data_IF_702971757406
#
_entry.id   IF_702971757406
#
_cell.length_a   1.000
_cell.length_b   1.000
_cell.length_c   1.000
_cell.angle_alpha   90.00
_cell.angle_beta   90.00
_cell.angle_gamma   90.00
#
_symmetry.space_group_name_H-M   'P 1'
#
loop_
_entity.id
_entity.type
_entity.pdbx_description
1 polymer ?
#
# COMPACT_ATOMS: atom_id res chain seq x y z
N UNK A 1 -30.20 -11.37 -19.11
CA UNK A 1 -29.01 -11.14 -19.70
C UNK A 1 -28.48 -9.70 -19.27
N UNK A 2 -27.74 -9.76 -17.97
CA UNK A 2 -27.59 -8.48 -17.93
C UNK A 2 -26.32 -8.30 -18.52
N UNK A 3 -26.12 -7.02 -19.25
CA UNK A 3 -25.46 -6.78 -20.15
C UNK A 3 -24.06 -6.72 -19.18
N UNK A 4 -22.79 -7.19 -19.55
CA UNK A 4 -21.27 -6.92 -18.94
C UNK A 4 -21.02 -5.49 -19.86
N UNK A 5 -20.95 -4.37 -18.20
CA UNK A 5 -20.72 -3.18 -18.51
C UNK A 5 -19.28 -3.32 -18.60
N UNK A 6 -18.69 -2.89 -19.81
CA UNK A 6 -17.19 -2.70 -20.10
C UNK A 6 -16.82 -1.56 -18.61
N UNK A 7 -15.46 -1.75 -18.25
CA UNK A 7 -14.68 -0.96 -17.26
C UNK A 7 -14.84 0.26 -17.99
N UNK A 8 -15.86 1.83 -17.78
CA UNK A 8 -16.07 2.57 -17.96
C UNK A 8 -14.36 3.57 -17.18
N UNK A 9 -13.49 3.64 -18.22
CA UNK A 9 -12.42 4.18 -18.20
C UNK A 9 -12.62 5.66 -17.87
N UNK A 10 -14.02 6.47 -17.22
CA UNK A 10 -13.89 7.36 -17.43
C UNK A 10 -14.49 7.94 -15.51
N UNK A 11 -14.55 7.12 -14.78
CA UNK A 11 -14.42 7.32 -13.06
C UNK A 11 -12.56 7.51 -13.16
N UNK A 12 -12.48 8.49 -11.65
CA UNK A 12 -11.34 8.71 -11.15
C UNK A 12 -11.00 7.68 -10.66
N UNK A 13 -11.50 6.33 -9.73
CA UNK A 13 -11.30 5.91 -9.12
C UNK A 13 -10.75 4.55 -9.24
N UNK A 14 -9.43 4.48 -9.60
CA UNK A 14 -8.45 3.24 -10.14
C UNK A 14 -8.82 2.20 -9.18
N UNK A 15 -8.35 2.47 -8.18
CA UNK A 15 -8.01 1.53 -6.91
C UNK A 15 -8.48 1.89 -5.53
N UNK A 16 -9.24 1.20 -4.42
CA UNK A 16 -8.64 1.14 -3.22
C UNK A 16 -8.44 0.31 -2.26
N UNK A 17 -7.68 0.79 -0.96
CA UNK A 17 -7.33 0.32 0.18
C UNK A 17 -8.17 0.06 0.89
N UNK A 18 -7.71 -1.34 1.13
CA UNK A 18 -8.76 -2.37 2.17
C UNK A 18 -8.21 -2.14 3.36
N UNK A 19 -8.59 -1.87 4.94
CA UNK A 19 -8.10 -1.50 5.89
C UNK A 19 -6.67 -0.08 5.52
N UNK A 20 -6.10 -0.58 6.51
CA UNK A 20 -4.81 0.38 6.74
C UNK A 20 -3.55 0.07 7.98
N UNK A 21 -2.76 -0.63 7.25
CA UNK A 21 -1.63 -1.44 8.31
C UNK A 21 -1.86 -2.25 9.08
N UNK A 22 -2.90 -3.44 8.79
CA UNK A 22 -3.51 -4.25 9.38
C UNK A 22 -3.07 -4.62 9.87
N UNK A 23 -1.49 -5.19 9.33
CA UNK A 23 -0.36 -6.37 9.92
C UNK A 23 0.16 -5.56 11.46
N UNK A 24 0.94 -4.05 12.18
CA UNK A 24 0.86 -3.45 12.73
C UNK A 24 -0.03 -3.63 14.13
N UNK A 25 -1.50 -4.35 13.90
CA UNK A 25 -2.33 -4.73 14.58
C UNK A 25 -2.44 -5.76 15.15
N UNK A 26 -2.35 -5.63 16.68
CA UNK A 26 -2.23 -7.40 17.40
C UNK A 26 -3.41 -8.35 16.99
N UNK A 27 -4.38 -8.16 16.59
CA UNK A 27 -5.20 -8.82 16.51
C UNK A 27 -5.66 -10.06 15.22
N UNK A 28 -4.38 -9.46 14.29
CA UNK A 28 -4.15 -10.39 13.12
C UNK A 28 -5.41 -11.82 12.83
N UNK A 29 -6.99 -10.98 12.60
CA UNK A 29 -8.32 -11.38 12.29
C UNK A 29 -8.31 -11.50 10.48
N UNK A 30 -8.10 -12.95 10.15
CA UNK A 30 -8.52 -12.84 8.72
C UNK A 30 -9.91 -13.34 8.57
N UNK A 31 -10.53 -13.25 9.53
CA UNK A 31 -12.13 -13.17 9.32
C UNK A 31 -12.45 -12.15 9.10
N UNK A 32 -12.36 -10.84 9.40
CA UNK A 32 -12.52 -9.50 9.20
C UNK A 32 -11.87 -8.60 8.12
N UNK A 33 -10.95 -9.29 7.65
CA UNK A 33 -9.78 -8.94 7.03
C UNK A 33 -11.00 -9.26 5.43
N UNK A 34 -11.49 -11.01 5.66
CA UNK A 34 -12.55 -11.00 4.35
C UNK A 34 -13.66 -10.52 4.25
N UNK A 35 -13.86 -10.52 5.47
CA UNK A 35 -15.66 -9.58 6.17
C UNK A 35 -15.44 -7.86 4.78
N UNK A 36 -14.32 -7.35 5.42
CA UNK A 36 -14.08 -6.45 4.47
C UNK A 36 -14.22 -6.40 2.85
N UNK A 37 -13.38 -7.22 2.08
CA UNK A 37 -12.94 -7.93 0.98
C UNK A 37 -14.29 -7.77 -0.06
N UNK A 38 -15.41 -8.85 1.21
CA UNK A 38 -16.60 -8.67 0.57
C UNK A 38 -17.49 -7.68 0.46
N UNK A 39 -17.60 -6.56 1.62
CA UNK A 39 -18.15 -5.40 1.73
C UNK A 39 -17.70 -4.96 0.27
N UNK A 40 -16.45 -4.93 0.12
CA UNK A 40 -15.91 -3.38 -0.75
C UNK A 40 -16.49 -4.52 -2.12
N UNK A 41 -16.26 -6.04 -2.09
CA UNK A 41 -16.72 -6.28 -3.98
C UNK A 41 -18.58 -5.69 -3.95
N UNK A 42 -19.22 -5.88 -2.81
CA UNK A 42 -20.44 -5.82 -2.92
C UNK A 42 -20.96 -4.36 -3.93
N UNK A 43 -20.27 -3.50 -3.34
CA UNK A 43 -20.41 -1.77 -3.73
C UNK A 43 -19.62 -1.76 -4.82
N UNK A 44 -18.18 -2.33 -4.75
CA UNK A 44 -17.37 -1.59 -6.01
C UNK A 44 -17.59 -2.46 -7.58
N UNK A 45 -18.26 -3.76 -6.86
CA UNK A 45 -17.90 -4.60 -8.27
C UNK A 45 -16.67 -5.60 -8.06
N UNK A 46 -16.17 -6.12 -9.20
CA UNK A 46 -14.73 -6.97 -9.33
C UNK A 46 -14.12 -6.23 -10.08
N UNK A 47 -14.24 -5.28 -10.95
CA UNK A 47 -13.59 -4.38 -11.63
C UNK A 47 -12.60 -3.65 -11.19
N UNK A 48 -13.03 -2.69 -9.81
CA UNK A 48 -11.93 -2.06 -8.78
C UNK A 48 -10.78 -2.63 -8.15
N UNK A 49 -9.77 -2.26 -8.19
CA UNK A 49 -8.51 -3.09 -7.80
C UNK A 49 -8.90 -2.44 -6.16
N UNK A 50 -8.37 -3.89 -5.36
CA UNK A 50 -8.67 -3.48 -4.14
C UNK A 50 -7.02 -3.64 -3.67
N UNK A 51 -6.52 -3.22 -2.71
CA UNK A 51 -5.12 -3.42 -2.26
C UNK A 51 -4.93 -3.44 -1.08
N UNK A 52 -4.10 -3.81 -0.09
CA UNK A 52 -3.60 -3.33 1.28
C UNK A 52 -2.48 -2.57 1.08
N UNK A 53 -2.09 -1.92 2.25
CA UNK A 53 -0.76 -1.23 2.14
C UNK A 53 -0.41 -1.75 4.27
N UNK A 54 1.17 -2.35 4.25
CA UNK A 54 1.78 -2.60 5.13
C UNK A 54 3.14 -2.45 5.01
N UNK A 55 3.57 -1.67 6.62
CA UNK A 55 4.93 -1.68 6.57
C UNK A 55 6.05 -3.08 6.26
N UNK A 56 7.44 -2.88 5.85
CA UNK A 56 8.07 -3.84 5.22
C UNK A 56 8.33 -5.13 6.74
N UNK A 57 8.33 -5.37 7.32
CA UNK A 57 8.12 -6.20 8.43
C UNK A 57 7.56 -7.55 8.16
N UNK A 58 8.20 -9.00 8.10
CA UNK A 58 7.49 -9.99 7.56
C UNK A 58 6.26 -10.35 8.74
N UNK A 59 6.45 -10.09 10.10
CA UNK A 59 5.30 -9.75 10.91
C UNK A 59 3.73 -9.16 9.86
N UNK A 60 4.17 -7.76 9.74
CA UNK A 60 3.12 -6.91 9.20
C UNK A 60 2.69 -7.46 8.09
N UNK A 61 3.58 -8.19 6.91
CA UNK A 61 2.73 -8.63 5.61
C UNK A 61 1.96 -9.44 5.90
N UNK A 62 2.99 -10.89 7.00
CA UNK A 62 2.11 -11.91 7.41
C UNK A 62 0.61 -11.38 7.80
N UNK A 63 -0.08 -10.60 8.36
CA UNK A 63 -1.21 -10.47 8.97
C UNK A 63 -1.95 -9.16 8.15
N UNK A 64 -1.28 -8.46 7.45
CA UNK A 64 -1.88 -7.58 6.80
C UNK A 64 -2.26 -8.02 5.35
N UNK A 65 -1.90 -8.95 4.89
CA UNK A 65 -2.25 -9.15 3.23
C UNK A 65 -3.34 -10.56 3.21
N UNK A 66 -3.82 -10.39 2.14
CA UNK A 66 -5.43 -11.38 1.69
C UNK A 66 -5.20 -11.54 0.56
N UNK A 67 -5.43 -12.86 0.36
CA UNK A 67 -5.53 -13.50 -0.98
C UNK A 67 -6.98 -12.55 -1.45
N UNK A 68 -7.08 -12.17 -2.82
CA UNK A 68 -8.11 -11.27 -3.78
C UNK A 68 -7.86 -9.83 -3.28
N UNK A 69 -6.96 -9.18 -2.48
CA UNK A 69 -6.61 -7.84 -1.80
C UNK A 69 -4.99 -8.08 -2.69
N UNK A 70 -4.44 -6.89 -3.54
CA UNK A 70 -2.81 -6.78 -4.05
C UNK A 70 -2.87 -6.36 -2.64
N UNK A 71 -1.19 -6.87 -2.38
CA UNK A 71 -0.26 -6.10 -1.51
C UNK A 71 0.64 -4.87 -1.55
N UNK A 72 0.63 -3.76 -1.23
CA UNK A 72 1.33 -2.85 -1.47
C UNK A 72 2.07 -2.54 -0.30
N UNK A 73 3.31 -2.08 -0.07
CA UNK A 73 4.58 -1.66 1.00
C UNK A 73 4.12 -0.38 1.20
N UNK A 74 4.47 0.46 2.89
CA UNK A 74 4.75 1.89 3.02
C UNK A 74 6.17 1.56 3.57
N UNK A 75 6.79 2.99 3.14
CA UNK A 75 8.55 2.82 3.84
C UNK A 75 8.98 4.56 3.72
N UNK A 76 9.34 4.96 4.25
CA UNK A 76 10.36 6.52 4.28
C UNK A 76 11.20 6.57 3.14
N UNK A 77 11.85 7.85 3.37
CA UNK A 77 13.62 8.52 2.77
C UNK A 77 14.46 7.45 3.13
N UNK A 78 14.40 7.08 4.04
CA UNK A 78 15.44 6.79 5.05
C UNK A 78 15.41 4.50 4.84
N UNK A 79 14.74 4.12 4.09
CA UNK A 79 14.57 3.01 3.83
C UNK A 79 15.16 2.38 2.40
N UNK A 80 16.09 0.96 2.73
CA UNK A 80 16.36 0.54 1.54
C UNK A 80 15.54 0.40 0.30
N UNK A 81 15.46 0.83 -0.68
CA UNK A 81 14.47 0.86 -1.34
C UNK A 81 13.90 -0.59 -2.13
N UNK A 82 15.74 -0.83 -2.40
CA UNK A 82 15.66 -2.46 -2.94
C UNK A 82 15.02 -3.72 -2.53
N UNK A 83 15.70 -3.38 -0.86
CA UNK A 83 15.13 -4.53 0.34
C UNK A 83 13.71 -4.07 0.66
N UNK A 84 13.32 -2.77 0.52
CA UNK A 84 11.67 -2.71 0.86
C UNK A 84 10.84 -3.57 -0.34
N UNK A 85 11.23 -3.13 -1.71
CA UNK A 85 10.65 -3.77 -2.57
C UNK A 85 10.70 -5.74 -2.81
N UNK A 86 11.82 -5.71 -2.46
CA UNK A 86 11.84 -7.51 -2.14
C UNK A 86 10.68 -8.14 -1.14
N UNK A 87 10.40 -7.13 -0.33
CA UNK A 87 9.65 -7.88 0.99
C UNK A 87 8.00 -7.88 0.14
N UNK A 88 7.73 -6.64 -0.66
CA UNK A 88 7.13 -6.90 -1.30
C UNK A 88 6.93 -8.08 -2.36
N UNK A 89 7.78 -8.23 -3.12
CA UNK A 89 8.09 -9.86 -4.11
C UNK A 89 7.78 -10.73 -3.21
N UNK A 90 8.40 -10.90 -1.78
CA UNK A 90 7.76 -12.41 -1.47
C UNK A 90 6.26 -12.82 -1.33
N UNK A 91 5.36 -11.64 -0.61
CA UNK A 91 3.80 -11.56 -1.14
C UNK A 91 3.18 -11.36 -2.82
N UNK A 92 3.91 -10.50 -3.43
CA UNK A 92 3.52 -10.29 -4.85
C UNK A 92 4.84 -10.90 -5.84
N UNK A 93 4.96 -11.80 -6.04
CA UNK A 93 5.70 -12.78 -7.04
C UNK A 93 5.44 -11.77 -8.11
N UNK A 94 4.52 -11.05 -9.24
CA UNK A 94 4.29 -10.46 -9.94
C UNK A 94 3.89 -9.20 -9.80
N UNK A 95 3.22 -8.20 -10.71
CA UNK A 95 2.58 -7.25 -10.30
C UNK A 95 3.32 -6.05 -10.24
N UNK A 96 3.12 -4.69 -10.76
CA UNK A 96 3.28 -3.74 -10.00
C UNK A 96 4.26 -3.22 -8.77
N UNK A 97 5.60 -2.88 -8.74
CA UNK A 97 5.84 -2.69 -7.11
C UNK A 97 5.31 -0.96 -6.89
N UNK A 98 4.61 -1.04 -5.47
CA UNK A 98 3.90 0.12 -5.15
C UNK A 98 4.52 0.24 -3.76
N UNK A 99 5.12 1.48 -3.59
CA UNK A 99 5.16 2.09 -2.22
C UNK A 99 3.61 3.23 -2.13
N UNK A 100 2.53 2.65 -1.55
CA UNK A 100 1.60 3.75 -1.43
C UNK A 100 1.79 4.58 0.01
N UNK A 101 3.22 4.56 0.61
CA UNK A 101 2.97 5.91 1.55
C UNK A 101 4.82 6.04 1.66
N UNK A 102 5.07 6.99 0.92
CA UNK A 102 6.40 7.73 0.78
C UNK A 102 6.26 8.55 1.62
N UNK A 103 6.80 8.40 2.85
CA UNK A 103 7.01 9.66 4.03
C UNK A 103 8.26 10.73 3.49
N UNK A 104 7.45 12.24 2.81
CA UNK A 104 8.05 13.12 2.62
C UNK A 104 8.50 14.00 3.56
N UNK A 105 7.54 13.84 5.32
CA UNK A 105 7.90 14.39 6.58
C UNK A 105 7.76 13.20 7.85
N UNK A 106 7.66 14.19 8.58
CA UNK A 106 6.85 13.20 9.82
C UNK A 106 5.39 13.87 10.40
N UNK A 107 4.91 13.11 11.83
CA UNK A 107 4.22 14.08 12.31
C UNK A 107 4.74 14.24 13.52
N UNK A 108 4.26 15.61 14.48
CA UNK A 108 4.68 15.88 15.50
C UNK A 108 4.38 15.59 16.59
N UNK A 109 4.93 15.97 17.57
CA UNK A 109 4.17 15.40 19.18
C UNK A 109 4.00 16.59 20.09
N UNK A 110 2.99 17.15 20.94
CA UNK A 110 3.27 18.18 21.48
C UNK A 110 4.44 18.21 22.53
N UNK A 111 5.67 19.36 21.95
CA UNK A 111 6.67 19.79 23.44
C UNK A 111 7.30 19.34 22.37
N UNK A 112 7.63 18.24 21.71
CA UNK A 112 8.48 17.81 20.83
C UNK A 112 9.46 18.85 20.02
N UNK A 113 10.31 18.94 19.07
CA UNK A 113 10.90 19.67 17.73
C UNK A 113 9.84 19.32 16.67
N UNK A 114 9.86 20.07 15.78
CA UNK A 114 9.36 20.13 14.63
C UNK A 114 9.65 18.98 13.68
N UNK A 115 9.38 18.05 13.23
CA UNK A 115 9.91 16.58 12.54
C UNK A 115 10.34 17.53 11.07
N UNK A 116 11.36 17.74 10.88
CA UNK A 116 11.75 17.97 9.51
C UNK A 116 12.36 17.10 8.83
N UNK A 117 12.59 16.83 7.53
CA UNK A 117 13.15 15.46 6.52
C UNK A 117 13.89 16.92 5.56
N UNK A 118 15.29 16.68 4.96
CA UNK A 118 16.00 17.12 4.25
C UNK A 118 15.74 16.83 3.08
N UNK A 119 15.01 17.80 2.49
CA UNK A 119 14.61 17.74 0.54
C UNK A 119 15.74 16.68 -0.37
N UNK A 120 16.88 16.77 -0.07
CA UNK A 120 17.85 15.45 -0.49
C UNK A 120 17.48 14.65 -0.28
N UNK A 121 17.25 14.34 1.14
CA UNK A 121 16.94 12.16 1.35
C UNK A 121 15.85 12.51 0.64
N UNK A 122 14.57 13.09 0.62
CA UNK A 122 13.25 12.71 -0.23
C UNK A 122 13.35 12.07 -1.71
N UNK A 123 14.28 13.57 -2.39
CA UNK A 123 14.53 13.31 -3.85
C UNK A 123 15.15 12.22 -3.87
N UNK A 124 16.42 11.77 -3.20
CA UNK A 124 17.08 10.73 -3.72
C UNK A 124 16.70 9.59 -3.47
N UNK A 125 15.40 9.40 -2.59
CA UNK A 125 15.23 8.22 -2.24
C UNK A 125 13.38 8.21 -3.18
N UNK A 126 13.24 9.04 -3.51
CA UNK A 126 11.93 8.94 -4.55
C UNK A 126 12.46 8.62 -5.80
N UNK A 127 14.09 9.47 -6.63
CA UNK A 127 14.53 9.15 -7.25
C UNK A 127 14.75 7.58 -7.77
N UNK A 128 15.03 6.74 -6.91
CA UNK A 128 15.53 5.36 -6.49
C UNK A 128 14.29 4.95 -6.98
N UNK A 129 13.11 4.89 -6.32
CA UNK A 129 11.73 4.15 -6.52
C UNK A 129 11.84 4.17 -7.77
N UNK A 130 11.66 5.44 -8.74
CA UNK A 130 11.61 5.87 -10.01
C UNK A 130 12.18 4.95 -11.05
N UNK A 131 13.23 4.92 -10.47
CA UNK A 131 14.20 4.13 -11.46
C UNK A 131 13.94 2.88 -11.19
N UNK A 132 13.15 2.00 -10.77
CA UNK A 132 12.96 0.46 -10.31
C UNK A 132 11.58 0.84 -10.63
N UNK A 133 10.59 1.69 -11.30
CA UNK A 133 9.50 1.51 -12.05
C UNK A 133 8.58 1.41 -11.17
N UNK A 134 8.19 1.55 -9.96
CA UNK A 134 7.65 1.52 -9.10
C UNK A 134 6.87 2.52 -9.28
N UNK A 135 5.37 2.73 -8.53
CA UNK A 135 4.41 3.49 -8.56
C UNK A 135 4.53 3.69 -6.82
N UNK A 136 4.38 5.14 -6.65
CA UNK A 136 4.52 5.72 -5.21
C UNK A 136 3.44 6.57 -5.00
N UNK A 137 3.21 7.31 -3.84
CA UNK A 137 2.19 8.20 -2.93
C UNK A 137 2.82 8.27 -2.24
N UNK A 138 3.20 10.20 -2.37
CA UNK A 138 3.86 10.91 -1.14
C UNK A 138 3.11 11.91 0.01
#
# INVERSE_FOLDING_TARGET
MRGSKSPSFNSPLFSRQVENEYGSYYACDYDYMRHLLAVFRLYLGKEVVLFTTDGIKESELKCGTLQDLYATVDFGSETNETRAFEQQRLIEPRGPLVNSEYYTGWLDYWGEPHSTKSTTVVTNGLQKILELGANVNM
#
